data_IF_631295032783
#
_entry.id   IF_631295032783
#
_cell.length_a   1.000
_cell.length_b   1.000
_cell.length_c   1.000
_cell.angle_alpha   90.00
_cell.angle_beta   90.00
_cell.angle_gamma   90.00
#
_symmetry.space_group_name_H-M   'P 1'
#
loop_
_entity.id
_entity.type
_entity.pdbx_description
1 polymer ?
#
# COMPACT_ATOMS: atom_id res chain seq x y z
N UNK A 1 -4.20 -8.46 -19.92
CA UNK A 1 -5.13 -9.04 -21.91
C UNK A 1 -4.50 -8.12 -22.79
N UNK A 2 -4.39 -8.32 -23.83
CA UNK A 2 -3.90 -7.26 -25.16
C UNK A 2 -5.10 -6.76 -26.06
N UNK A 3 -5.17 -5.49 -26.12
CA UNK A 3 -6.24 -5.05 -27.52
C UNK A 3 -6.22 -5.43 -28.71
N UNK A 4 -7.23 -5.80 -29.17
CA UNK A 4 -7.73 -5.60 -30.52
C UNK A 4 -8.67 -5.02 -31.24
N UNK A 5 -7.93 -4.17 -31.66
CA UNK A 5 -9.11 -3.82 -33.36
C UNK A 5 -9.91 -4.13 -33.94
N UNK A 6 -11.04 -3.52 -34.11
CA UNK A 6 -11.88 -3.79 -35.44
C UNK A 6 -11.67 -2.85 -36.40
N UNK A 7 -12.01 -2.95 -37.53
CA UNK A 7 -12.46 -2.18 -38.87
C UNK A 7 -13.46 -1.82 -38.56
N UNK A 8 -14.39 -1.81 -37.75
CA UNK A 8 -15.82 -1.25 -37.42
C UNK A 8 -15.91 -0.10 -35.86
N UNK A 9 -16.42 0.83 -36.90
CA UNK A 9 -16.22 2.26 -35.99
C UNK A 9 -17.41 2.25 -35.31
N UNK A 10 -17.28 3.11 -34.27
CA UNK A 10 -18.37 3.49 -33.37
C UNK A 10 -19.46 4.38 -33.52
N UNK A 11 -20.61 5.09 -32.97
CA UNK A 11 -21.02 6.33 -33.12
C UNK A 11 -20.55 7.54 -33.37
N UNK A 12 -19.25 7.91 -32.44
CA UNK A 12 -18.12 8.91 -32.11
C UNK A 12 -16.95 8.82 -33.51
N UNK A 13 -17.04 8.07 -34.36
CA UNK A 13 -16.77 7.91 -35.58
C UNK A 13 -15.06 7.11 -34.81
N UNK A 14 -15.17 6.80 -33.59
CA UNK A 14 -13.45 6.14 -33.27
C UNK A 14 -13.82 4.42 -33.85
N UNK A 15 -12.67 3.91 -33.76
CA UNK A 15 -12.54 2.09 -34.14
C UNK A 15 -12.73 1.27 -33.01
N UNK A 16 -13.39 0.61 -32.56
CA UNK A 16 -13.56 -0.22 -31.93
C UNK A 16 -12.86 -1.14 -31.40
N UNK A 17 -12.06 -1.68 -30.05
CA UNK A 17 -11.43 -2.47 -30.26
C UNK A 17 -11.58 -3.30 -28.71
N UNK A 18 -11.49 -4.21 -28.48
CA UNK A 18 -11.69 -5.01 -27.85
C UNK A 18 -10.59 -5.44 -26.76
N UNK A 19 -10.48 -5.69 -25.21
CA UNK A 19 -9.51 -6.52 -24.62
C UNK A 19 -9.56 -8.23 -24.99
N UNK A 20 -8.69 -8.70 -25.37
CA UNK A 20 -8.48 -10.23 -25.43
C UNK A 20 -7.68 -10.88 -24.14
N UNK A 21 -7.83 -11.53 -23.50
CA UNK A 21 -7.51 -12.86 -22.67
C UNK A 21 -5.78 -13.58 -23.57
N UNK A 22 -4.67 -13.59 -23.29
CA UNK A 22 -3.66 -14.04 -23.91
C UNK A 22 -3.72 -15.36 -23.81
N UNK A 23 -4.36 -16.05 -23.05
CA UNK A 23 -4.42 -17.37 -22.97
C UNK A 23 -5.55 -17.83 -23.62
N UNK A 24 -6.32 -17.32 -23.79
CA UNK A 24 -7.98 -17.41 -25.07
C UNK A 24 -7.49 -17.25 -25.97
N UNK A 25 -6.47 -16.49 -26.50
CA UNK A 25 -5.56 -16.22 -28.24
C UNK A 25 -5.28 -17.25 -28.40
N UNK A 26 -4.33 -17.78 -27.66
CA UNK A 26 -3.24 -19.16 -27.68
C UNK A 26 -3.83 -20.17 -27.68
N UNK A 27 -5.10 -20.58 -27.29
CA UNK A 27 -5.71 -21.84 -26.71
C UNK A 27 -6.73 -22.23 -27.53
N UNK A 28 -6.91 -20.65 -28.76
CA UNK A 28 -8.45 -20.73 -29.28
C UNK A 28 -9.81 -21.12 -28.86
N UNK A 29 -9.51 -20.44 -27.34
CA UNK A 29 -10.61 -20.40 -26.87
C UNK A 29 -10.91 -21.97 -25.89
N UNK A 30 -10.08 -22.70 -26.10
CA UNK A 30 -10.12 -23.95 -24.85
C UNK A 30 -9.65 -23.85 -23.82
N UNK A 31 -8.70 -23.10 -23.17
CA UNK A 31 -8.52 -23.13 -22.06
C UNK A 31 -9.26 -21.97 -21.20
N UNK A 32 -9.83 -20.86 -22.12
CA UNK A 32 -10.45 -19.61 -21.11
C UNK A 32 -11.28 -19.74 -22.19
N UNK A 33 -12.78 -19.11 -21.67
CA UNK A 33 -13.78 -18.65 -22.56
C UNK A 33 -14.58 -17.43 -22.23
N UNK A 34 -14.15 -16.61 -21.43
CA UNK A 34 -14.27 -15.58 -20.57
C UNK A 34 -14.81 -14.59 -21.43
N UNK A 35 -15.63 -13.81 -21.29
CA UNK A 35 -16.20 -12.64 -22.77
C UNK A 35 -14.92 -11.77 -22.47
N UNK A 36 -14.85 -11.22 -23.81
CA UNK A 36 -14.18 -10.00 -23.87
C UNK A 36 -14.35 -9.10 -23.84
N UNK A 37 -13.39 -8.53 -22.92
CA UNK A 37 -13.99 -7.16 -22.28
C UNK A 37 -13.81 -5.96 -23.74
N UNK A 38 -15.46 -4.71 -23.58
CA UNK A 38 -15.09 -3.72 -24.47
C UNK A 38 -14.23 -3.03 -24.28
N UNK A 39 -13.21 -2.58 -25.42
CA UNK A 39 -12.19 -1.66 -25.28
C UNK A 39 -12.47 -0.33 -24.51
N UNK A 40 -13.13 0.14 -26.00
CA UNK A 40 -13.56 1.90 -26.19
C UNK A 40 -14.34 2.09 -24.51
N UNK A 41 -15.62 0.95 -24.36
CA UNK A 41 -16.32 1.10 -23.01
C UNK A 41 -15.21 1.22 -21.38
N UNK A 42 -14.59 0.20 -21.65
CA UNK A 42 -13.93 -0.32 -20.47
C UNK A 42 -12.56 1.30 -20.45
N UNK A 43 -11.80 1.37 -20.81
CA UNK A 43 -10.96 2.63 -20.66
C UNK A 43 -11.67 3.59 -20.49
N UNK A 44 -13.25 4.12 -21.13
CA UNK A 44 -13.84 5.14 -20.65
C UNK A 44 -14.10 5.33 -19.54
N UNK A 45 -15.07 3.94 -19.07
CA UNK A 45 -15.27 3.55 -17.58
C UNK A 45 -14.17 4.02 -16.59
N UNK A 46 -12.99 3.43 -16.46
CA UNK A 46 -11.37 3.56 -15.80
C UNK A 46 -11.40 4.71 -15.84
N UNK A 47 -10.97 5.78 -16.64
CA UNK A 47 -10.42 6.69 -16.83
C UNK A 47 -11.92 8.35 -16.06
N UNK A 48 -12.89 7.78 -16.36
CA UNK A 48 -13.91 8.31 -15.56
C UNK A 48 -14.08 8.17 -14.27
N UNK A 49 -13.69 7.22 -13.20
CA UNK A 49 -13.66 6.41 -12.10
C UNK A 49 -12.70 7.22 -11.52
N UNK A 50 -11.28 7.38 -12.04
CA UNK A 50 -10.34 8.22 -11.70
C UNK A 50 -10.56 9.63 -11.82
N UNK A 51 -11.21 9.84 -12.38
CA UNK A 51 -11.56 11.19 -12.59
C UNK A 51 -12.13 11.71 -11.66
N UNK A 52 -13.22 10.80 -11.35
CA UNK A 52 -14.37 10.75 -10.20
C UNK A 52 -13.47 10.90 -8.99
N UNK A 53 -12.33 9.69 -8.69
CA UNK A 53 -11.52 9.87 -7.68
C UNK A 53 -10.56 11.72 -7.62
N UNK A 54 -10.42 12.07 -8.43
CA UNK A 54 -9.89 13.58 -8.61
C UNK A 54 -11.26 14.56 -8.33
N UNK A 55 -12.69 14.50 -8.46
CA UNK A 55 -14.06 15.34 -8.24
C UNK A 55 -14.31 15.18 -6.78
N UNK A 56 -14.44 13.93 -6.23
CA UNK A 56 -14.66 13.82 -5.02
C UNK A 56 -13.48 13.94 -3.76
N UNK A 57 -12.72 14.43 -3.99
CA UNK A 57 -11.36 15.10 -3.31
C UNK A 57 -11.98 14.99 -1.91
N UNK A 58 -12.96 15.85 -1.47
CA UNK A 58 -13.77 15.54 0.10
C UNK A 58 -14.04 14.13 -0.01
N UNK A 59 -14.66 12.82 -0.51
CA UNK A 59 -14.60 11.46 -0.11
C UNK A 59 -13.36 10.81 0.23
N UNK A 60 -13.22 10.92 -1.13
CA UNK A 60 -11.32 9.97 -1.29
C UNK A 60 -10.34 10.62 -0.11
N UNK A 61 -10.19 12.17 -0.17
CA UNK A 61 -9.48 12.40 0.62
C UNK A 61 -9.80 11.98 2.26
N UNK A 62 -11.36 12.23 2.46
CA UNK A 62 -11.72 11.95 3.93
C UNK A 62 -11.48 10.53 4.29
N UNK A 63 -11.58 9.66 3.12
CA UNK A 63 -11.29 8.13 3.41
C UNK A 63 -9.67 8.51 3.52
N UNK A 64 -8.76 8.52 2.98
CA UNK A 64 -7.35 8.84 2.85
C UNK A 64 -7.43 9.57 4.00
N UNK A 65 -7.83 10.57 5.00
CA UNK A 65 -7.76 10.89 6.08
C UNK A 65 -8.09 9.77 7.30
N UNK A 66 -9.45 9.55 7.08
CA UNK A 66 -9.64 8.21 7.90
C UNK A 66 -8.93 6.57 8.14
N UNK A 67 -8.44 6.87 6.81
CA UNK A 67 -7.03 5.48 6.82
C UNK A 67 -6.30 6.00 7.86
N UNK A 68 -5.71 7.16 7.18
CA UNK A 68 -4.23 8.28 8.30
C UNK A 68 -5.03 8.12 9.73
N UNK A 69 -6.20 8.36 9.83
CA UNK A 69 -6.73 8.61 11.71
C UNK A 69 -6.22 7.30 12.37
N UNK A 70 -6.87 5.76 11.37
CA UNK A 70 -6.44 4.64 12.23
C UNK A 70 -5.40 4.13 12.17
N UNK A 71 -4.80 4.83 11.33
CA UNK A 71 -2.93 4.74 11.58
C UNK A 71 -2.31 5.71 12.23
N UNK A 72 -3.09 6.56 12.49
CA UNK A 72 -1.93 7.78 13.17
C UNK A 72 -2.91 7.83 14.56
N UNK A 73 -3.99 6.88 15.26
CA UNK A 73 -4.71 7.04 16.28
C UNK A 73 -4.55 7.31 17.39
N UNK A 74 -3.43 8.05 17.95
CA UNK A 74 -3.20 8.67 19.14
C UNK A 74 -1.86 9.79 18.84
N UNK A 75 -1.79 10.25 17.95
CA UNK A 75 -1.27 11.63 17.65
C UNK A 75 -0.65 12.46 18.66
N UNK A 76 -2.44 12.74 19.34
CA UNK A 76 -1.90 14.29 19.99
C UNK A 76 -2.05 13.65 21.45
N UNK A 77 -2.23 12.17 21.93
CA UNK A 77 -1.40 11.80 22.92
C UNK A 77 0.04 11.94 23.37
N UNK A 78 0.11 11.25 21.76
CA UNK A 78 1.94 11.13 21.73
C UNK A 78 2.47 12.98 21.25
N UNK A 79 2.35 13.55 21.18
CA UNK A 79 2.62 14.71 21.31
C UNK A 79 2.28 15.65 22.45
N UNK A 80 1.56 15.25 23.47
CA UNK A 80 1.00 15.75 24.64
C UNK A 80 1.80 14.74 25.83
N UNK A 81 2.42 13.54 24.97
CA UNK A 81 3.53 12.77 25.50
C UNK A 81 4.55 13.32 25.87
N UNK A 82 5.24 14.37 24.53
CA UNK A 82 6.67 14.01 23.98
C UNK A 82 6.26 16.02 24.59
N UNK A 83 5.96 16.35 24.93
CA UNK A 83 5.23 17.79 25.69
C UNK A 83 5.84 17.64 27.87
N UNK A 84 5.79 16.44 27.51
CA UNK A 84 5.31 16.21 29.06
C UNK A 84 7.25 15.75 29.63
N UNK A 85 7.32 14.92 28.59
CA UNK A 85 8.67 14.32 28.71
C UNK A 85 9.99 15.01 28.75
N UNK A 86 9.50 15.77 27.49
CA UNK A 86 10.90 17.08 27.84
C UNK A 86 10.60 18.21 28.22
N UNK A 87 9.67 18.41 29.15
CA UNK A 87 9.40 19.18 30.47
C UNK A 87 9.63 18.83 31.78
N UNK A 88 9.83 17.04 31.73
CA UNK A 88 10.82 16.47 33.01
C UNK A 88 12.17 16.32 32.64
N UNK A 89 12.53 16.15 31.61
CA UNK A 89 13.84 16.25 31.24
C UNK A 89 14.69 17.95 31.68
N UNK A 90 14.20 19.12 31.29
CA UNK A 90 14.34 20.51 31.56
C UNK A 90 14.37 20.52 33.19
N UNK A 91 13.25 19.70 34.18
CA UNK A 91 13.22 20.21 35.27
C UNK A 91 14.64 19.32 35.90
N UNK A 92 14.66 17.94 35.52
CA UNK A 92 15.86 17.23 36.17
C UNK A 92 17.14 18.03 35.55
N UNK A 93 17.33 18.66 34.31
CA UNK A 93 18.29 19.21 34.16
C UNK A 93 18.82 20.67 35.26
N UNK A 94 17.66 21.18 35.38
CA UNK A 94 17.59 22.43 36.34
C UNK A 94 18.28 21.62 37.50
N UNK A 95 17.43 20.87 38.26
CA UNK A 95 17.99 20.39 39.83
C UNK A 95 18.82 19.50 39.40
N UNK A 96 19.81 18.69 38.60
CA UNK A 96 20.90 19.14 38.58
C UNK A 96 22.16 20.05 38.47
N UNK A 97 21.83 21.14 37.71
CA UNK A 97 22.83 22.31 37.80
C UNK A 97 22.48 23.09 39.20
N UNK A 98 21.15 22.63 40.19
CA UNK A 98 21.47 23.29 41.16
C UNK A 98 22.33 22.31 41.97
N UNK A 99 22.37 21.21 42.10
CA UNK A 99 22.88 19.91 42.91
C UNK A 99 24.14 20.18 42.10
N UNK A 100 24.90 20.49 41.22
CA UNK A 100 26.32 21.08 40.89
C UNK A 100 26.64 22.39 41.16
N UNK A 101 25.63 23.28 41.29
CA UNK A 101 25.89 24.51 42.33
C UNK A 101 26.29 24.32 43.98
N UNK A 102 25.76 23.73 44.08
CA UNK A 102 25.67 23.33 45.87
C UNK A 102 27.06 22.79 45.77
N UNK A 103 27.24 21.51 45.61
CA UNK A 103 28.77 21.08 45.36
C UNK A 103 29.46 21.87 45.67
N UNK A 104 29.82 22.85 44.79
CA UNK A 104 30.72 23.89 45.35
C UNK A 104 30.77 24.43 46.75
N UNK A 105 30.13 24.11 47.39
CA UNK A 105 29.26 24.71 48.56
C UNK A 105 29.97 23.43 49.69
N UNK A 106 29.41 22.55 49.64
CA UNK A 106 30.09 21.38 50.31
C UNK A 106 31.31 20.55 49.97
N UNK A 107 32.30 20.63 49.31
CA UNK A 107 33.30 20.12 48.91
C UNK A 107 34.34 20.33 50.58
N UNK A 108 34.69 18.98 50.41
CA UNK A 108 35.48 18.57 52.13
C UNK A 108 34.36 18.20 53.06
N UNK A 109 33.33 17.66 52.72
CA UNK A 109 32.34 17.69 53.96
C UNK A 109 31.63 16.35 53.29
N UNK A 110 31.07 15.80 54.27
CA UNK A 110 30.57 14.19 54.27
C UNK A 110 29.22 14.28 53.49
N UNK A 111 28.87 15.11 52.97
CA UNK A 111 27.75 15.94 52.28
C UNK A 111 28.26 15.58 50.43
N UNK A 112 29.58 15.62 50.14
CA UNK A 112 29.68 15.12 49.10
C UNK A 112 29.47 14.04 48.31
N UNK A 113 29.67 12.97 48.65
CA UNK A 113 29.72 11.93 48.44
C UNK A 113 28.09 11.24 47.72
N UNK A 114 26.97 12.05 48.54
CA UNK A 114 25.77 11.78 48.56
C UNK A 114 25.15 12.79 47.46
N UNK A 115 25.58 13.98 47.25
CA UNK A 115 25.24 15.24 45.98
C UNK A 115 25.79 14.43 44.38
N UNK A 116 27.22 13.78 44.76
CA UNK A 116 27.52 13.26 43.58
C UNK A 116 26.76 12.16 43.07
N UNK A 117 26.36 11.43 43.95
CA UNK A 117 25.29 10.16 44.02
C UNK A 117 24.12 10.31 43.21
N UNK A 118 23.34 11.51 43.79
CA UNK A 118 22.55 12.03 43.34
C UNK A 118 22.31 12.58 42.30
N UNK A 119 23.40 13.17 41.91
CA UNK A 119 23.83 13.99 40.26
C UNK A 119 23.42 12.77 39.16
N UNK A 120 24.30 11.52 39.36
CA UNK A 120 24.65 10.18 38.54
C UNK A 120 23.37 10.03 38.71
N UNK A 121 22.38 9.62 39.61
CA UNK A 121 21.16 8.98 39.36
C UNK A 121 20.11 10.17 38.57
N UNK A 122 20.39 11.29 38.88
CA UNK A 122 19.07 12.08 38.03
C UNK A 122 19.92 12.39 36.48
N UNK A 123 20.95 12.33 36.48
CA UNK A 123 21.76 12.21 34.89
C UNK A 123 21.34 10.71 34.51
N UNK A 124 21.11 9.91 35.08
CA UNK A 124 21.16 8.37 34.42
C UNK A 124 19.57 8.51 33.61
N UNK A 125 18.44 8.82 34.63
CA UNK A 125 16.93 9.11 34.50
C UNK A 125 17.43 9.98 33.03
N UNK A 126 17.86 11.44 33.17
CA UNK A 126 17.62 12.17 32.17
C UNK A 126 18.18 11.49 30.76
N UNK A 127 18.76 10.30 30.85
CA UNK A 127 19.19 9.65 29.65
C UNK A 127 18.87 9.06 29.35
N UNK A 128 17.81 8.22 29.80
CA UNK A 128 17.11 6.92 29.77
C UNK A 128 15.59 7.86 28.96
N UNK A 129 14.95 9.06 29.28
CA UNK A 129 14.35 9.98 29.03
C UNK A 129 14.45 10.83 27.40
N UNK A 130 15.74 10.89 27.32
CA UNK A 130 16.26 11.74 25.94
C UNK A 130 16.39 9.97 25.31
N UNK A 131 16.75 8.91 25.20
CA UNK A 131 16.79 7.76 24.21
C UNK A 131 15.01 7.96 24.19
N UNK A 132 14.22 8.13 25.00
CA UNK A 132 12.66 8.32 24.46
C UNK A 132 12.65 9.08 23.80
N UNK A 133 12.53 10.32 23.87
CA UNK A 133 12.31 11.22 23.25
C UNK A 133 13.08 11.00 21.65
N UNK A 134 13.98 10.66 21.85
CA UNK A 134 14.63 10.76 20.50
C UNK A 134 13.82 9.09 19.32
N UNK A 135 13.85 8.04 20.34
CA UNK A 135 12.60 7.08 19.72
C UNK A 135 11.29 7.93 18.78
N UNK A 136 10.85 8.37 20.08
CA UNK A 136 9.26 9.16 19.81
C UNK A 136 9.23 9.84 18.50
N UNK A 137 10.56 11.03 18.50
CA UNK A 137 10.67 11.72 17.30
C UNK A 137 10.48 10.93 15.89
N UNK A 138 11.53 10.06 15.99
CA UNK A 138 12.20 9.38 14.71
C UNK A 138 10.75 8.43 14.21
N UNK A 139 9.69 8.51 15.04
CA UNK A 139 8.73 7.58 14.58
C UNK A 139 7.66 8.90 13.81
N UNK A 140 8.04 9.55 15.25
CA UNK A 140 6.88 10.85 14.03
C UNK A 140 7.26 11.65 12.74
N UNK A 141 9.08 11.93 12.91
CA UNK A 141 9.26 11.84 11.50
C UNK A 141 8.92 11.33 10.10
N UNK A 142 9.08 9.80 10.80
CA UNK A 142 8.10 9.04 9.48
C UNK A 142 7.05 9.07 9.12
N UNK A 143 6.15 9.70 9.96
CA UNK A 143 4.53 10.03 10.08
C UNK A 143 4.73 11.37 9.52
N UNK A 144 5.48 12.41 9.47
CA UNK A 144 5.46 13.76 8.54
C UNK A 144 5.97 13.14 6.99
N UNK A 145 6.99 12.37 6.82
CA UNK A 145 7.03 11.91 5.12
C UNK A 145 5.88 11.39 4.69
N UNK A 146 5.21 10.39 5.44
CA UNK A 146 3.41 9.69 4.84
C UNK A 146 2.72 11.19 4.47
N UNK A 147 2.61 12.19 4.91
CA UNK A 147 2.26 13.46 4.68
C UNK A 147 2.09 14.15 3.84
N UNK A 148 3.56 14.07 3.26
CA UNK A 148 3.68 15.28 2.18
C UNK A 148 3.63 14.06 1.15
N UNK A 149 3.90 13.03 0.96
CA UNK A 149 3.41 11.99 -0.16
C UNK A 149 1.79 11.36 0.06
N UNK A 150 1.32 11.92 0.68
CA UNK A 150 -0.24 11.84 0.78
C UNK A 150 -1.06 13.15 -0.46
N UNK A 151 -0.25 14.48 0.26
CA UNK A 151 -0.75 15.84 -0.34
C UNK A 151 0.43 15.80 -1.71
N UNK A 152 1.32 15.20 -2.31
CA UNK A 152 1.87 14.78 -3.17
C UNK A 152 0.29 13.95 -4.66
N UNK A 153 -0.34 12.79 -3.93
CA UNK A 153 -0.90 12.43 -4.97
C UNK A 153 -2.03 13.57 -4.75
N UNK A 154 -2.55 13.62 -4.06
CA UNK A 154 -3.46 14.34 -4.49
C UNK A 154 -3.70 15.71 -4.95
N UNK A 155 -2.10 16.04 -5.29
CA UNK A 155 -2.08 17.36 -6.44
C UNK A 155 -1.86 16.86 -7.32
N UNK A 156 -0.75 15.47 -7.44
CA UNK A 156 -1.15 14.50 -9.14
C UNK A 156 -2.64 14.24 -9.42
N UNK A 157 -3.95 13.36 -8.38
CA UNK A 157 -4.98 13.39 -9.37
C UNK A 157 -5.91 15.01 -9.12
N UNK A 158 -5.34 15.71 -8.70
CA UNK A 158 -6.09 17.12 -9.12
C UNK A 158 -6.02 17.41 -10.10
N UNK A 159 -4.37 17.93 -10.45
CA UNK A 159 -3.76 18.03 -12.06
C UNK A 159 -4.48 16.51 -12.97
N UNK A 160 -4.53 15.66 -13.04
CA UNK A 160 -4.73 14.45 -13.58
C UNK A 160 -6.32 14.68 -14.57
N UNK A 161 -7.43 15.54 -12.88
CA UNK A 161 -8.54 15.61 -13.48
C UNK A 161 -8.98 16.64 -14.41
N UNK A 162 -8.06 17.92 -14.08
CA UNK A 162 -8.22 18.96 -14.84
C UNK A 162 -7.78 19.05 -16.48
N UNK A 163 -6.45 18.02 -16.35
CA UNK A 163 -5.80 17.82 -17.84
C UNK A 163 -6.44 16.18 -18.91
N UNK A 164 -7.34 15.59 -17.98
CA UNK A 164 -6.87 14.21 -18.51
C UNK A 164 -8.05 14.39 -20.18
N UNK A 165 -9.12 15.58 -19.85
CA UNK A 165 -9.81 15.41 -21.36
C UNK A 165 -8.68 15.95 -22.42
N UNK A 166 -8.01 16.80 -22.18
CA UNK A 166 -6.99 17.11 -23.37
C UNK A 166 -5.83 16.32 -23.74
N UNK A 167 -5.84 15.16 -23.28
CA UNK A 167 -4.62 14.54 -23.12
C UNK A 167 -4.68 13.32 -24.87
N UNK A 168 -3.74 12.84 -25.65
CA UNK A 168 -3.76 11.83 -26.33
C UNK A 168 -3.61 10.68 -25.60
N UNK A 169 -4.44 9.84 -26.32
CA UNK A 169 -4.76 8.49 -25.77
C UNK A 169 -3.26 7.91 -25.35
N UNK A 170 -2.24 7.92 -25.78
CA UNK A 170 -0.70 7.74 -24.91
C UNK A 170 -0.52 8.16 -23.87
N UNK A 171 -0.65 9.45 -24.04
CA UNK A 171 -0.33 10.40 -22.55
C UNK A 171 -1.36 9.99 -21.65
N UNK A 172 -2.73 9.62 -22.05
CA UNK A 172 -3.84 9.40 -21.14
C UNK A 172 -3.43 7.61 -20.44
N UNK A 173 -2.98 7.18 -21.45
CA UNK A 173 -2.40 5.74 -20.96
C UNK A 173 -0.94 5.49 -19.72
N UNK A 174 -0.17 6.72 -20.44
CA UNK A 174 1.01 7.17 -19.46
C UNK A 174 0.40 7.54 -17.59
N UNK A 175 -0.39 8.45 -17.59
CA UNK A 175 -0.92 9.10 -16.30
C UNK A 175 -1.68 7.98 -15.81
N UNK A 176 -2.39 7.65 -16.21
CA UNK A 176 -3.14 6.03 -15.42
C UNK A 176 -2.43 5.15 -14.75
N UNK A 177 -1.51 4.51 -15.78
CA UNK A 177 -0.37 4.07 -15.07
C UNK A 177 0.44 4.69 -13.63
N UNK A 178 0.34 5.99 -13.71
CA UNK A 178 0.61 6.50 -12.03
C UNK A 178 -0.03 5.78 -11.05
N UNK A 179 -1.64 5.85 -11.24
CA UNK A 179 -2.16 5.69 -10.41
C UNK A 179 -2.80 4.12 -10.10
N UNK A 180 -2.94 3.38 -11.07
CA UNK A 180 -3.42 2.33 -11.12
C UNK A 180 -2.31 0.95 -11.82
N UNK A 181 -2.08 -0.03 -10.49
CA UNK A 181 -1.20 -1.33 -10.59
C UNK A 181 -1.60 -1.91 -11.47
N UNK A 182 -3.13 -2.18 -10.99
CA UNK A 182 -3.57 -3.42 -12.58
C UNK A 182 -4.80 -3.05 -12.46
N UNK A 183 -5.65 -3.71 -13.66
CA UNK A 183 -6.81 -3.92 -13.76
C UNK A 183 -7.13 -5.41 -14.26
N UNK A 184 -8.20 -5.83 -13.65
CA UNK A 184 -8.44 -7.26 -13.65
C UNK A 184 -10.18 -7.39 -14.19
N UNK A 185 -10.41 -8.08 -15.25
CA UNK A 185 -11.61 -8.43 -15.56
C UNK A 185 -11.93 -9.79 -14.97
N UNK A 186 -12.70 -9.54 -14.95
CA UNK A 186 -13.72 -11.16 -14.08
C UNK A 186 -14.59 -11.50 -15.18
N UNK A 187 -15.36 -11.17 -16.23
CA UNK A 187 -16.01 -11.18 -17.22
C UNK A 187 -17.14 -10.64 -17.21
N UNK A 188 -17.84 -10.00 -16.24
CA UNK A 188 -18.69 -9.00 -16.22
C UNK A 188 -18.45 -7.52 -15.59
N UNK A 189 -17.56 -7.84 -14.40
CA UNK A 189 -16.68 -6.63 -13.72
C UNK A 189 -15.42 -6.36 -13.85
N UNK A 190 -15.42 -5.10 -13.61
CA UNK A 190 -13.76 -4.57 -13.97
C UNK A 190 -13.69 -3.76 -12.20
N UNK A 191 -12.07 -4.63 -11.75
CA UNK A 191 -11.84 -4.42 -10.68
C UNK A 191 -10.67 -3.71 -11.18
N UNK A 192 -9.98 -2.54 -9.98
CA UNK A 192 -9.40 -1.49 -10.66
C UNK A 192 -8.73 -1.12 -9.59
N UNK A 193 -7.42 -1.99 -9.36
CA UNK A 193 -6.24 -1.54 -8.39
C UNK A 193 -5.54 -0.72 -8.24
N UNK A 194 -5.51 0.12 -7.40
CA UNK A 194 -4.51 1.72 -7.23
C UNK A 194 -3.26 0.96 -6.27
N UNK A 195 -2.55 1.73 -6.84
CA UNK A 195 -1.07 1.46 -5.86
C UNK A 195 -2.07 2.79 -4.13
N UNK A 196 -0.96 1.41 -3.41
CA UNK A 196 -1.14 2.38 -2.12
C UNK A 196 -2.31 1.35 -1.61
N UNK A 197 -3.15 0.58 -2.20
CA UNK A 197 -4.11 -0.61 -1.26
C UNK A 197 -3.54 -1.87 -1.01
N UNK A 198 -3.27 -2.00 0.23
CA UNK A 198 -2.79 -3.70 0.92
C UNK A 198 -3.51 -4.50 0.15
N UNK A 199 -2.99 -5.09 -0.87
CA UNK A 199 -2.67 -6.62 -1.62
C UNK A 199 -2.98 -7.81 -0.30
N UNK A 200 -3.65 -7.78 0.63
CA UNK A 200 -3.80 -7.95 1.79
C UNK A 200 -4.68 -9.81 0.97
N UNK A 201 -5.68 -9.34 0.09
CA UNK A 201 -6.03 -10.60 -0.89
C UNK A 201 -4.90 -10.81 -2.14
N UNK A 202 -4.11 -11.82 -1.55
CA UNK A 202 -2.99 -12.56 -3.11
C UNK A 202 -3.90 -13.28 -3.78
N UNK A 203 -4.45 -12.43 -4.83
CA UNK A 203 -4.54 -13.82 -6.38
C UNK A 203 -2.50 -13.83 -6.51
N UNK A 204 -1.99 -14.76 -6.10
CA UNK A 204 -0.61 -15.08 -7.07
C UNK A 204 -1.11 -15.08 -8.11
N UNK A 205 -0.24 -14.42 -9.53
CA UNK A 205 -0.29 -14.96 -10.54
C UNK A 205 0.64 -15.65 -10.74
N UNK A 206 1.03 -16.67 -11.56
CA UNK A 206 1.69 -17.31 -12.20
C UNK A 206 2.61 -16.32 -12.70
N UNK A 207 4.20 -16.58 -12.43
CA UNK A 207 5.55 -15.63 -12.51
C UNK A 207 5.70 -16.11 -14.32
N UNK A 208 5.85 -15.43 -15.11
CA UNK A 208 6.08 -14.89 -16.75
C UNK A 208 7.65 -15.33 -16.85
N UNK A 209 7.56 -16.93 -16.56
CA UNK A 209 9.03 -17.25 -17.10
C UNK A 209 9.51 -16.90 -18.36
N UNK A 210 8.15 -16.76 -18.77
CA UNK A 210 8.34 -17.36 -21.00
C UNK A 210 8.56 -16.08 -21.79
N UNK A 211 9.83 -14.97 -20.95
CA UNK A 211 10.52 -13.79 -21.86
C UNK A 211 12.09 -14.79 -21.89
N UNK A 212 12.71 -15.63 -21.86
CA UNK A 212 13.99 -16.12 -22.29
C UNK A 212 14.18 -17.01 -23.39
N UNK A 213 13.64 -16.40 -24.65
CA UNK A 213 13.60 -16.82 -25.44
C UNK A 213 14.91 -16.64 -26.54
N UNK A 214 15.74 -17.06 -26.39
CA UNK A 214 17.14 -16.84 -27.36
C UNK A 214 17.61 -15.99 -28.41
N UNK A 215 18.62 -15.01 -28.37
CA UNK A 215 19.38 -14.77 -29.24
C UNK A 215 20.68 -15.58 -28.85
N UNK A 216 21.27 -16.28 -30.65
CA UNK A 216 22.83 -16.54 -30.73
C UNK A 216 23.36 -17.59 -30.08
N UNK A 217 23.43 -18.69 -30.67
CA UNK A 217 25.05 -19.26 -30.32
C UNK A 217 25.26 -20.61 -31.21
N UNK A 218 25.54 -20.90 -32.42
CA UNK A 218 25.84 -22.05 -33.20
C UNK A 218 27.12 -23.28 -32.20
N UNK A 219 26.52 -24.43 -32.80
CA UNK A 219 27.91 -25.30 -32.77
C UNK A 219 28.45 -26.57 -31.76
N UNK A 220 27.97 -27.61 -32.19
CA UNK A 220 28.53 -28.79 -31.66
C UNK A 220 28.72 -29.75 -30.37
N UNK A 221 27.97 -30.58 -30.59
CA UNK A 221 28.08 -32.56 -30.07
C UNK A 221 28.66 -32.70 -29.20
N UNK A 222 28.07 -33.65 -28.37
CA UNK A 222 28.36 -34.46 -27.72
C UNK A 222 27.43 -35.53 -26.65
N UNK A 223 27.69 -36.56 -26.78
CA UNK A 223 26.56 -37.65 -26.55
C UNK A 223 27.06 -37.83 -24.94
N UNK A 224 25.63 -38.20 -23.96
CA UNK A 224 25.71 -39.32 -23.11
C UNK A 224 25.05 -38.93 -21.91
N UNK A 225 23.85 -39.65 -21.80
CA UNK A 225 23.43 -40.68 -20.19
C UNK A 225 24.26 -39.87 -18.73
N UNK A 226 22.49 -39.69 -18.16
CA UNK A 226 22.32 -40.51 -16.41
C UNK A 226 20.50 -40.00 -16.18
N UNK A 227 19.93 -41.01 -16.26
CA UNK A 227 18.94 -40.97 -15.06
C UNK A 227 19.74 -41.79 -13.57
N UNK A 228 19.06 -41.81 -12.33
CA UNK A 228 17.64 -41.32 -12.11
C UNK A 228 17.86 -40.89 -10.69
N UNK A 229 17.07 -40.57 -9.78
CA UNK A 229 16.75 -40.98 -9.08
C UNK A 229 15.67 -39.81 -8.02
N UNK A 230 14.57 -40.51 -7.75
CA UNK A 230 13.46 -40.09 -6.52
C UNK A 230 13.78 -39.54 -5.29
N UNK A 231 12.59 -38.87 -4.60
CA UNK A 231 12.66 -38.71 -3.74
C UNK A 231 11.13 -38.31 -3.03
N UNK A 232 10.42 -38.83 -2.24
CA UNK A 232 9.14 -38.49 -1.87
C UNK A 232 9.25 -37.23 -0.70
N UNK A 233 8.69 -36.54 -0.37
CA UNK A 233 7.87 -36.40 0.72
C UNK A 233 6.51 -35.78 1.17
N UNK A 234 5.84 -36.41 1.45
CA UNK A 234 4.36 -35.53 2.05
C UNK A 234 3.76 -34.69 2.60
N UNK A 235 3.24 -33.86 2.95
CA UNK A 235 2.55 -33.17 3.58
C UNK A 235 1.92 -32.33 3.74
N UNK A 236 0.58 -33.45 4.44
CA UNK A 236 -0.77 -32.93 4.39
C UNK A 236 -1.13 -31.73 5.17
N UNK A 237 -1.80 -30.90 4.43
CA UNK A 237 -2.50 -29.88 5.14
C UNK A 237 -3.79 -29.48 5.44
N UNK A 238 -4.48 -29.28 6.45
CA UNK A 238 -5.60 -30.05 6.62
C UNK A 238 -7.16 -29.02 6.27
N UNK A 239 -7.95 -29.46 5.67
CA UNK A 239 -9.43 -28.82 5.27
C UNK A 239 -10.15 -28.52 6.58
N UNK A 240 -10.26 -27.06 7.21
CA UNK A 240 -11.36 -26.83 8.21
C UNK A 240 -12.49 -26.45 7.31
N UNK A 241 -13.59 -27.11 7.28
CA UNK A 241 -15.06 -26.93 7.13
C UNK A 241 -15.55 -26.62 8.33
N UNK A 242 -15.94 -25.12 8.56
CA UNK A 242 -17.06 -24.82 9.49
C UNK A 242 -18.80 -24.26 9.30
N UNK A 243 -19.47 -25.91 8.91
CA UNK A 243 -20.40 -25.44 8.93
C UNK A 243 -21.46 -24.57 10.49
N UNK A 244 -21.77 -23.94 10.51
CA UNK A 244 -22.94 -23.31 11.28
C UNK A 244 -24.48 -22.42 10.86
N UNK A 245 -25.09 -23.44 10.91
CA UNK A 245 -26.53 -23.01 10.48
C UNK A 245 -26.87 -21.90 11.52
N UNK A 246 -27.57 -20.88 10.96
CA UNK A 246 -28.17 -20.51 11.87
C UNK A 246 -29.59 -20.16 11.26
N UNK A 247 -30.93 -20.64 11.14
CA UNK A 247 -32.29 -20.34 10.54
C UNK A 247 -32.47 -19.34 11.73
N UNK A 248 -33.32 -18.11 10.84
CA UNK A 248 -34.42 -17.61 11.56
C UNK A 248 -35.52 -17.48 10.40
N UNK A 249 -36.44 -18.04 10.14
CA UNK A 249 -37.86 -17.97 9.85
C UNK A 249 -38.80 -16.70 10.09
N UNK A 250 -38.73 -15.77 9.63
CA UNK A 250 -40.43 -14.86 9.59
C UNK A 250 -40.02 -14.33 7.98
N UNK A 251 -41.23 -14.80 7.13
CA UNK A 251 -42.41 -14.73 7.15
C UNK A 251 -42.56 -13.45 5.90
N UNK A 252 -43.23 -13.32 4.71
CA UNK A 252 -44.06 -12.73 4.44
C UNK A 252 -44.52 -11.49 4.17
N UNK A 253 -44.21 -10.85 2.99
CA UNK A 253 -45.20 -9.79 1.98
C UNK A 253 -44.28 -9.54 0.40
N UNK A 254 -45.73 -10.35 -0.38
CA UNK A 254 -45.87 -10.16 -1.74
C UNK A 254 -46.13 -8.85 -2.20
N UNK A 255 -45.15 -8.20 -3.24
CA UNK A 255 -46.05 -7.04 -4.27
C UNK A 255 -45.03 -6.89 -5.38
N UNK A 256 -46.14 -7.87 -6.09
CA UNK A 256 -45.76 -7.46 -7.59
C UNK A 256 -46.56 -6.04 -8.35
N UNK A 257 -46.00 -5.36 -8.71
CA UNK A 257 -46.97 -4.64 -10.03
C UNK A 257 -45.05 -4.04 -10.80
#
# INVERSE_FOLDING_TARGET
>A
MRPKLSKRMDAQGEFIYSYLCAMKEKSRSYVCQMKNANGNMLDRVVCEEIKRLGSDSSEFIRQLELGKKQLEGNREEYDDNLERLCGVLTESEKEIAALVSSLSKAAGTSAEGYIVKQIEELHGKGEIIKSRISEMESLTASHTLSNIEFDIIRQMLTTFRDTIDDMSVEQKRAALRTFVKKVVWDGENVHVYLFGSDDSGGIELPNDDFLSGNGGGLAENGENTTEPLCENSKREHYVYEVGGQIRRHEQIHHLRK
#
